data_IF_388473997605
#
_entry.id   IF_388473997605
#
_cell.length_a   1.000
_cell.length_b   1.000
_cell.length_c   1.000
_cell.angle_alpha   90.00
_cell.angle_beta   90.00
_cell.angle_gamma   90.00
#
_symmetry.space_group_name_H-M   'P 1'
#
loop_
_entity.id
_entity.type
_entity.pdbx_description
1 polymer ?
#
# COMPACT_ATOMS: atom_id res chain seq x y z
N UNK A 1 13.62 3.69 -18.07
CA UNK A 1 14.23 2.49 -17.85
C UNK A 1 14.10 1.06 -18.74
N UNK A 2 15.08 0.28 -18.89
CA UNK A 2 14.61 -1.00 -19.34
C UNK A 2 14.20 -1.84 -18.50
N UNK A 3 13.16 -2.46 -18.91
CA UNK A 3 12.60 -3.67 -18.52
C UNK A 3 13.28 -4.49 -17.05
N UNK A 4 12.48 -4.25 -15.69
CA UNK A 4 12.93 -4.88 -14.89
C UNK A 4 13.01 -6.13 -14.90
N UNK A 5 11.76 -7.22 -15.67
CA UNK A 5 12.08 -8.16 -15.75
C UNK A 5 13.16 -9.36 -16.05
N UNK A 6 13.93 -9.83 -15.28
CA UNK A 6 15.12 -10.51 -15.64
C UNK A 6 14.86 -11.68 -17.12
N UNK A 7 13.83 -11.83 -17.21
CA UNK A 7 13.80 -12.79 -18.36
C UNK A 7 13.79 -12.04 -19.71
N UNK A 8 13.50 -10.77 -19.59
CA UNK A 8 13.31 -10.02 -21.00
C UNK A 8 14.19 -9.20 -21.05
N UNK A 9 14.65 -8.82 -20.40
CA UNK A 9 15.89 -7.47 -19.94
C UNK A 9 16.72 -6.63 -20.77
N UNK A 10 16.69 -5.84 -21.42
CA UNK A 10 17.58 -5.62 -22.84
C UNK A 10 17.07 -6.22 -24.00
N UNK A 11 16.59 -7.45 -23.87
CA UNK A 11 16.19 -8.21 -25.49
C UNK A 11 15.03 -7.40 -26.32
N UNK A 12 14.33 -6.41 -26.36
CA UNK A 12 13.65 -5.43 -27.28
C UNK A 12 14.78 -4.33 -27.29
N UNK A 13 15.04 -3.56 -26.48
CA UNK A 13 16.44 -2.88 -26.74
C UNK A 13 17.17 -3.40 -28.01
N UNK A 14 17.56 -4.40 -27.37
CA UNK A 14 19.12 -4.94 -28.28
C UNK A 14 18.39 -5.28 -29.95
N UNK A 15 17.18 -6.12 -29.54
CA UNK A 15 16.47 -6.47 -31.15
C UNK A 15 16.79 -4.98 -31.72
N UNK A 16 16.12 -3.59 -31.26
CA UNK A 16 15.69 -3.22 -32.33
C UNK A 16 17.09 -2.15 -32.88
N UNK A 17 18.44 -1.63 -31.66
CA UNK A 17 19.70 -1.74 -32.42
C UNK A 17 20.02 -2.96 -32.70
N UNK A 18 19.71 -3.96 -33.16
CA UNK A 18 20.48 -5.08 -34.28
C UNK A 18 19.92 -4.86 -35.56
N UNK A 19 18.74 -3.97 -35.84
CA UNK A 19 18.13 -3.57 -36.78
C UNK A 19 18.33 -2.44 -37.21
N UNK A 20 19.22 -1.68 -36.30
CA UNK A 20 19.97 -0.39 -37.08
C UNK A 20 19.50 0.50 -36.41
N UNK A 21 17.99 0.79 -35.77
CA UNK A 21 17.65 1.88 -35.03
C UNK A 21 18.53 2.37 -34.17
N UNK A 22 18.61 3.56 -33.75
CA UNK A 22 19.16 4.36 -32.75
C UNK A 22 18.33 4.31 -31.32
N UNK A 23 18.79 3.62 -30.02
CA UNK A 23 18.06 3.32 -29.25
C UNK A 23 18.31 4.10 -28.16
N UNK A 24 17.89 5.49 -27.75
CA UNK A 24 18.11 6.09 -26.39
C UNK A 24 17.41 5.36 -24.93
N UNK A 25 18.20 4.74 -24.21
CA UNK A 25 17.29 4.03 -22.55
C UNK A 25 17.72 5.26 -21.10
N UNK A 26 16.85 5.34 -20.74
CA UNK A 26 17.22 6.01 -19.01
C UNK A 26 16.73 7.28 -19.54
N UNK A 27 15.74 7.80 -20.02
CA UNK A 27 15.19 8.68 -20.52
C UNK A 27 14.19 9.25 -19.06
N UNK A 28 14.20 10.09 -18.26
CA UNK A 28 13.30 9.88 -17.28
C UNK A 28 12.84 8.88 -16.18
N UNK A 29 14.02 8.46 -16.05
CA UNK A 29 13.98 7.02 -15.53
C UNK A 29 13.61 6.67 -14.23
N UNK A 30 14.07 7.96 -13.31
CA UNK A 30 13.71 7.99 -11.54
C UNK A 30 11.78 7.84 -11.75
N UNK A 31 11.40 9.36 -12.78
CA UNK A 31 10.27 9.35 -12.87
C UNK A 31 9.10 8.09 -13.15
N UNK A 32 9.89 7.25 -14.50
CA UNK A 32 9.63 6.37 -14.97
C UNK A 32 9.59 5.02 -13.83
N UNK A 33 10.37 4.84 -12.92
CA UNK A 33 10.38 3.80 -11.73
C UNK A 33 9.46 4.07 -10.96
N UNK A 34 9.37 5.65 -10.49
CA UNK A 34 8.38 5.91 -9.70
C UNK A 34 6.99 5.55 -9.84
N UNK A 35 6.57 5.71 -11.29
CA UNK A 35 5.26 5.46 -11.60
C UNK A 35 5.15 3.97 -12.18
N UNK A 36 5.91 3.04 -11.91
CA UNK A 36 6.26 1.66 -11.83
C UNK A 36 6.83 0.81 -10.54
N UNK A 37 6.42 1.49 -9.33
CA UNK A 37 7.52 1.06 -8.35
C UNK A 37 6.88 -0.35 -8.16
N UNK A 38 5.21 -0.38 -7.91
CA UNK A 38 4.75 -1.33 -7.91
C UNK A 38 5.20 -2.87 -8.64
N UNK A 39 5.03 -2.63 -9.94
CA UNK A 39 5.29 -3.38 -11.04
C UNK A 39 6.74 -4.00 -11.09
N UNK A 40 7.38 -2.92 -10.99
CA UNK A 40 8.95 -3.01 -10.54
C UNK A 40 9.35 -4.36 -9.34
N UNK A 41 8.77 -3.99 -8.33
CA UNK A 41 8.92 -4.74 -6.91
C UNK A 41 8.54 -6.01 -7.34
N UNK A 42 7.14 -6.69 -8.24
CA UNK A 42 7.17 -7.79 -8.28
C UNK A 42 7.77 -8.47 -9.28
N UNK A 43 8.74 -7.58 -10.28
CA UNK A 43 9.14 -8.13 -10.86
C UNK A 43 10.88 -9.22 -10.09
N UNK A 44 10.87 -8.00 -9.40
CA UNK A 44 12.18 -8.08 -8.76
C UNK A 44 12.58 -9.13 -7.62
N UNK A 45 10.97 -8.95 -6.63
CA UNK A 45 10.97 -9.82 -5.39
C UNK A 45 9.82 -10.88 -6.10
N UNK A 46 9.15 -10.99 -6.56
CA UNK A 46 7.96 -12.22 -6.90
C UNK A 46 7.05 -11.68 -6.29
N UNK A 47 6.70 -10.35 -5.07
CA UNK A 47 5.78 -10.47 -4.38
C UNK A 47 4.74 -9.07 -4.64
N UNK A 48 3.56 -9.10 -4.20
CA UNK A 48 3.01 -7.64 -4.37
C UNK A 48 3.41 -6.55 -3.76
N UNK A 49 3.86 -5.35 -4.38
CA UNK A 49 3.93 -4.16 -3.48
C UNK A 49 3.19 -3.60 -2.57
N UNK A 50 3.42 -4.05 -0.96
CA UNK A 50 2.46 -3.99 -0.09
C UNK A 50 2.73 -2.35 0.41
N UNK A 51 1.29 -1.68 0.16
CA UNK A 51 0.88 -0.18 0.94
C UNK A 51 0.11 -0.28 1.98
N UNK A 52 0.44 -0.10 3.23
CA UNK A 52 -0.49 0.18 4.33
C UNK A 52 -1.03 1.73 4.04
N UNK A 53 -2.64 1.82 4.22
CA UNK A 53 -3.21 3.17 4.40
C UNK A 53 -3.72 3.42 6.10
N UNK A 54 -3.77 4.53 6.50
CA UNK A 54 -4.30 4.70 7.58
C UNK A 54 -5.30 6.20 7.66
N UNK A 55 -6.31 5.66 8.22
CA UNK A 55 -7.04 7.78 8.13
C UNK A 55 -7.04 8.16 9.97
N UNK A 56 -6.44 8.97 10.06
CA UNK A 56 -6.39 9.35 11.61
C UNK A 56 -7.42 10.84 11.67
N UNK A 57 -8.36 11.30 12.78
CA UNK A 57 -8.67 12.52 12.93
C UNK A 57 -7.67 13.39 13.23
N UNK A 58 -7.99 14.65 13.34
CA UNK A 58 -7.09 15.83 13.83
C UNK A 58 -6.87 15.41 15.69
N UNK A 59 -7.70 15.37 16.41
CA UNK A 59 -7.99 14.87 17.48
C UNK A 59 -7.28 13.71 17.65
N UNK A 60 -6.92 12.64 16.75
CA UNK A 60 -6.69 11.36 17.27
C UNK A 60 -7.00 10.07 16.92
N UNK A 61 -8.62 10.34 17.13
CA UNK A 61 -9.54 9.40 16.79
C UNK A 61 -9.41 8.62 15.55
N UNK A 62 -9.54 7.57 15.84
CA UNK A 62 -9.60 6.51 14.65
C UNK A 62 -11.07 5.83 14.48
N UNK A 63 -12.10 6.49 14.64
CA UNK A 63 -13.46 6.20 14.83
C UNK A 63 -13.40 5.89 13.17
N UNK A 64 -14.84 4.60 12.54
CA UNK A 64 -14.90 4.46 11.86
C UNK A 64 -15.55 5.37 11.20
N UNK A 65 -14.65 6.70 10.70
CA UNK A 65 -15.23 7.61 9.30
C UNK A 65 -15.48 6.83 8.32
N UNK A 66 -16.67 6.96 8.17
CA UNK A 66 -17.05 6.73 6.34
C UNK A 66 -16.29 7.35 5.83
N UNK A 67 -14.91 7.44 5.37
CA UNK A 67 -14.01 7.92 4.49
C UNK A 67 -14.80 7.05 2.70
N UNK A 68 -15.37 7.48 2.22
CA UNK A 68 -15.26 7.16 0.45
C UNK A 68 -14.13 6.97 0.64
N UNK A 69 -14.04 5.72 -0.41
CA UNK A 69 -12.46 5.12 -1.03
C UNK A 69 -12.64 6.15 -1.65
N UNK A 70 -11.42 7.33 -1.18
CA UNK A 70 -10.91 8.62 -1.81
C UNK A 70 -9.68 8.11 -2.34
N UNK A 71 -10.04 7.75 -4.02
CA UNK A 71 -8.95 7.04 -4.74
C UNK A 71 -9.27 5.51 -5.78
N UNK A 72 -10.44 5.53 -4.95
CA UNK A 72 -10.74 4.13 -6.38
C UNK A 72 -11.21 4.39 -7.32
N UNK A 73 -11.81 5.75 -7.80
CA UNK A 73 -12.60 5.89 -8.66
C UNK A 73 -11.96 6.42 -9.72
N UNK A 74 -10.57 5.77 -10.28
CA UNK A 74 -10.06 6.29 -11.63
C UNK A 74 -9.52 4.90 -11.76
N UNK A 75 -8.96 4.07 -11.43
CA UNK A 75 -8.20 3.09 -11.71
C UNK A 75 -8.75 1.80 -11.83
N UNK A 76 -8.82 0.72 -12.29
CA UNK A 76 -9.20 -0.92 -12.51
C UNK A 76 -8.55 -1.39 -10.68
N UNK A 77 -8.93 -0.90 -9.98
CA UNK A 77 -8.38 -1.08 -8.67
C UNK A 77 -9.10 -2.47 -8.19
N UNK A 78 -9.31 -3.48 -8.16
CA UNK A 78 -9.98 -4.50 -7.47
C UNK A 78 -10.45 -4.54 -5.95
N UNK A 79 -10.93 -4.49 -5.54
CA UNK A 79 -11.52 -4.59 -3.86
C UNK A 79 -11.52 -6.02 -3.22
N UNK A 80 -10.87 -6.66 -2.48
CA UNK A 80 -10.95 -7.52 -1.75
C UNK A 80 -10.81 -7.95 -0.55
N UNK A 81 -12.15 -8.26 0.20
CA UNK A 81 -12.55 -8.57 1.39
C UNK A 81 -11.59 -9.63 2.19
N UNK A 82 -10.83 -9.84 3.23
CA UNK A 82 -10.75 -11.12 3.29
C UNK A 82 -11.30 -10.85 5.11
N UNK A 83 -12.22 -12.16 5.62
CA UNK A 83 -12.46 -12.64 6.45
C UNK A 83 -11.92 -14.08 6.97
N UNK A 84 -12.00 -14.10 8.27
CA UNK A 84 -11.52 -15.10 9.12
C UNK A 84 -13.11 -16.32 8.52
N UNK A 85 -12.18 -17.16 8.42
CA UNK A 85 -13.53 -18.62 8.63
C UNK A 85 -14.43 -18.75 10.06
N UNK A 86 -13.70 -18.09 11.06
CA UNK A 86 -14.48 -17.89 12.37
C UNK A 86 -15.32 -16.77 12.52
N UNK A 87 -15.75 -16.03 11.73
CA UNK A 87 -15.99 -15.19 11.38
C UNK A 87 -17.42 -15.00 10.64
N UNK A 88 -18.32 -15.12 11.00
CA UNK A 88 -19.76 -14.96 10.25
C UNK A 88 -20.09 -13.93 9.67
N UNK A 89 -19.86 -13.56 8.48
CA UNK A 89 -19.85 -11.86 7.25
C UNK A 89 -20.84 -12.35 6.12
N UNK A 90 -21.77 -12.35 6.44
CA UNK A 90 -22.45 -12.29 5.34
C UNK A 90 -22.53 -11.01 4.15
N UNK A 91 -21.42 -11.06 3.16
CA UNK A 91 -21.13 -9.84 2.04
C UNK A 91 -21.71 -10.19 0.66
N UNK A 92 -22.96 -9.68 0.97
CA UNK A 92 -23.62 -9.10 -0.24
C UNK A 92 -23.63 -7.90 -0.94
N UNK A 93 -22.35 -7.71 -1.25
CA UNK A 93 -22.36 -6.33 -2.62
C UNK A 93 -21.81 -6.76 -3.59
N UNK A 94 -22.31 -6.29 -4.39
CA UNK A 94 -21.87 -6.42 -6.10
C UNK A 94 -20.57 -6.20 -6.44
N UNK A 95 -19.54 -6.67 -6.97
CA UNK A 95 -18.63 -6.04 -7.13
C UNK A 95 -17.56 -6.13 -6.67
N UNK A 96 -17.54 -6.81 -4.93
CA UNK A 96 -15.98 -7.15 -4.13
C UNK A 96 -16.05 -8.49 -3.61
N UNK A 97 -14.79 -9.25 -4.13
CA UNK A 97 -14.87 -10.53 -3.76
C UNK A 97 -14.53 -10.69 -2.57
N UNK A 98 -14.71 -11.38 -2.03
CA UNK A 98 -14.45 -12.02 -0.61
C UNK A 98 -14.17 -13.47 -0.75
N UNK A 99 -12.69 -13.51 0.16
CA UNK A 99 -11.86 -14.41 0.56
C UNK A 99 -11.66 -14.82 1.80
N UNK A 100 -11.62 -15.87 2.55
CA UNK A 100 -12.55 -16.94 3.28
C UNK A 100 -10.45 -17.49 3.94
N UNK A 101 -10.39 -16.70 4.86
CA UNK A 101 -8.60 -17.85 5.11
C UNK A 101 -8.95 -17.79 6.86
N UNK A 102 -7.56 -19.06 7.08
CA UNK A 102 -7.93 -20.00 8.05
C UNK A 102 -7.53 -19.26 9.20
N UNK A 103 -6.39 -18.15 9.07
CA UNK A 103 -6.08 -17.36 9.66
C UNK A 103 -5.62 -15.92 8.67
N UNK A 104 -6.04 -14.94 9.39
CA UNK A 104 -5.96 -13.44 8.82
C UNK A 104 -4.62 -12.92 9.21
N UNK A 105 -3.69 -13.42 8.45
CA UNK A 105 -2.64 -12.16 8.81
C UNK A 105 -1.98 -12.42 7.56
N UNK A 106 -0.43 -10.60 7.34
CA UNK A 106 -0.08 -9.88 6.19
C UNK A 106 0.21 -11.25 5.32
N UNK A 107 1.20 -12.47 5.90
CA UNK A 107 1.93 -13.60 4.95
C UNK A 107 0.34 -13.78 4.07
N UNK A 108 0.24 -14.77 4.81
CA UNK A 108 -1.86 -15.48 4.27
C UNK A 108 -2.30 -14.36 2.86
N UNK A 109 -2.36 -13.07 3.74
CA UNK A 109 -3.00 -12.45 2.82
C UNK A 109 -2.06 -12.15 1.34
N UNK A 110 -0.70 -11.41 1.22
CA UNK A 110 0.04 -11.60 0.30
C UNK A 110 0.24 -12.89 -0.71
N UNK A 111 0.56 -13.90 0.29
CA UNK A 111 0.73 -15.04 -0.86
C UNK A 111 -0.82 -15.78 -1.71
N UNK A 112 -1.79 -15.00 -1.07
CA UNK A 112 -3.00 -15.03 -1.88
C UNK A 112 -3.39 -14.10 -2.95
N UNK A 113 -2.59 -12.81 -2.92
CA UNK A 113 -2.57 -11.73 -4.01
C UNK A 113 -1.05 -12.01 -4.72
N UNK A 114 -0.36 -12.72 -4.50
CA UNK A 114 0.76 -13.18 -5.56
C UNK A 114 0.57 -14.36 -6.45
N UNK A 115 -0.48 -14.95 -6.04
CA UNK A 115 -1.21 -16.70 -6.66
C UNK A 115 -2.29 -15.79 -7.66
N UNK A 116 -2.91 -14.85 -7.09
CA UNK A 116 -3.82 -14.11 -8.22
C UNK A 116 -3.08 -13.04 -9.25
N UNK A 117 -1.71 -13.00 -8.58
CA UNK A 117 -0.48 -12.26 -10.05
C UNK A 117 -0.98 -10.96 -9.85
N UNK A 118 -1.33 -10.38 -8.83
CA UNK A 118 -1.39 -8.84 -8.29
C UNK A 118 -0.14 -8.46 -8.53
N UNK A 119 0.18 -7.15 -8.57
CA UNK A 119 1.14 -6.21 -8.27
C UNK A 119 1.44 -5.06 -7.50
N UNK A 120 0.28 -5.12 -6.62
CA UNK A 120 0.23 -4.02 -5.36
C UNK A 120 -0.83 -4.85 -4.26
N UNK A 121 -0.69 -4.48 -3.26
CA UNK A 121 -1.64 -4.36 -2.37
C UNK A 121 -1.82 -3.05 -1.57
N UNK A 122 -2.99 -2.49 -1.20
CA UNK A 122 -3.33 -1.35 -0.20
C UNK A 122 -4.07 -2.21 0.68
N UNK A 123 -3.91 -2.02 2.18
CA UNK A 123 -3.89 -2.16 3.45
C UNK A 123 -4.40 -1.18 3.84
N UNK A 124 -6.06 -1.06 3.35
CA UNK A 124 -6.83 -0.01 4.32
C UNK A 124 -7.23 -0.83 5.81
N UNK A 125 -6.33 0.19 6.88
CA UNK A 125 -6.80 0.07 8.33
C UNK A 125 -7.84 0.43 9.03
N UNK A 126 -8.75 0.40 9.61
CA UNK A 126 -9.67 1.25 10.14
C UNK A 126 -9.76 0.65 11.41
N UNK A 127 -9.35 1.48 12.43
CA UNK A 127 -9.41 0.98 13.67
C UNK A 127 -8.11 1.65 14.29
N UNK A 128 -8.09 1.06 15.48
CA UNK A 128 -7.31 1.40 16.65
C UNK A 128 -5.35 1.54 16.41
N UNK A 129 -5.05 2.38 16.72
CA UNK A 129 -3.19 2.11 16.53
C UNK A 129 -2.13 1.20 16.90
N UNK A 130 -2.81 0.96 18.13
CA UNK A 130 -2.08 -0.68 18.18
C UNK A 130 -2.34 -1.63 17.64
N UNK A 131 -3.31 -1.61 16.42
CA UNK A 131 -3.41 -2.67 15.18
C UNK A 131 -2.41 -2.25 13.95
N UNK A 132 -2.65 -0.97 14.24
CA UNK A 132 -1.29 -0.48 12.98
C UNK A 132 0.00 -0.65 13.44
N UNK A 133 0.51 -0.23 14.45
CA UNK A 133 1.75 -0.56 15.00
C UNK A 133 2.19 -1.94 15.19
N UNK A 134 1.24 -2.89 15.24
CA UNK A 134 1.46 -4.40 14.90
C UNK A 134 1.83 -4.92 13.56
N UNK A 135 1.15 -4.21 12.46
CA UNK A 135 0.89 -4.76 11.52
C UNK A 135 2.34 -3.92 10.63
N UNK A 136 2.36 -3.04 11.43
CA UNK A 136 3.71 -2.20 10.44
C UNK A 136 5.25 -3.19 11.23
N UNK A 137 5.11 -3.11 12.07
CA UNK A 137 6.19 -4.21 13.02
C UNK A 137 6.39 -5.53 12.17
N UNK A 138 5.00 -6.21 12.33
CA UNK A 138 4.95 -7.87 11.21
C UNK A 138 5.85 -7.79 9.76
N UNK A 139 4.71 -6.31 9.37
CA UNK A 139 5.48 -5.89 7.80
C UNK A 139 7.19 -5.27 8.02
N UNK A 140 7.55 -4.90 8.61
CA UNK A 140 9.07 -4.50 8.37
C UNK A 140 9.97 -5.88 9.30
N UNK A 141 9.79 -6.59 9.66
CA UNK A 141 10.46 -7.78 10.21
C UNK A 141 10.34 -8.52 9.30
N UNK A 142 9.30 -8.74 7.98
CA UNK A 142 9.55 -9.78 7.39
C UNK A 142 9.88 -8.65 6.13
N UNK A 143 10.41 -7.79 5.84
CA UNK A 143 10.58 -6.88 4.60
C UNK A 143 9.45 -6.87 3.49
N UNK A 144 8.00 -7.08 3.74
CA UNK A 144 7.17 -6.99 2.94
C UNK A 144 6.07 -5.82 2.90
N UNK A 145 6.70 -4.75 3.97
CA UNK A 145 6.38 -3.36 4.12
C UNK A 145 6.81 -2.10 3.30
N UNK A 146 6.58 -1.82 1.80
CA UNK A 146 7.22 -0.64 1.03
C UNK A 146 6.63 0.48 1.57
N UNK A 147 5.81 0.77 1.90
CA UNK A 147 5.38 2.25 1.56
C UNK A 147 3.50 2.24 3.12
N UNK A 148 3.63 3.66 3.35
CA UNK A 148 2.84 3.81 4.61
C UNK A 148 1.97 5.15 3.83
N UNK A 149 0.62 5.47 3.98
CA UNK A 149 -0.03 6.77 3.15
C UNK A 149 -1.01 6.80 4.54
N UNK A 150 -0.41 8.00 5.39
CA UNK A 150 -1.11 8.38 6.80
C UNK A 150 -2.14 9.15 6.21
N UNK A 151 -3.39 9.53 6.11
CA UNK A 151 -4.43 10.56 5.98
C UNK A 151 -4.96 10.68 7.29
N UNK A 152 -4.49 12.58 7.49
CA UNK A 152 -4.86 13.50 8.76
C UNK A 152 -5.95 14.30 8.20
N UNK A 153 -7.46 13.81 8.79
CA UNK A 153 -8.42 14.00 8.28
C UNK A 153 -8.63 15.53 8.95
N UNK A 154 -9.68 16.67 8.51
CA UNK A 154 -10.07 17.86 9.45
C UNK A 154 -11.34 17.59 10.31
N UNK A 155 -11.09 16.55 10.97
CA UNK A 155 -12.32 16.46 11.24
C UNK A 155 -11.71 16.39 13.25
N UNK A 156 -12.75 17.18 14.01
CA UNK A 156 -12.50 17.34 15.48
C UNK A 156 -13.66 16.93 16.30
N UNK A 157 -13.76 15.45 16.61
CA UNK A 157 -14.71 14.64 17.08
C UNK A 157 -14.27 14.48 18.21
N UNK A 158 -15.03 15.45 19.67
CA UNK A 158 -14.71 15.02 21.15
C UNK A 158 -13.52 15.23 21.75
N UNK A 159 -13.65 14.69 22.67
CA UNK A 159 -11.75 14.73 23.76
C UNK A 159 -10.68 13.83 22.98
N UNK A 160 -9.90 14.16 22.37
CA UNK A 160 -8.81 13.69 21.52
C UNK A 160 -8.28 12.89 22.14
N UNK A 161 -8.28 11.06 21.09
CA UNK A 161 -7.57 10.53 21.86
C UNK A 161 -5.94 10.31 21.88
N UNK A 162 -5.60 10.63 23.10
CA UNK A 162 -4.10 10.80 23.26
C UNK A 162 -3.02 9.31 23.25
N UNK A 163 -3.76 8.25 23.52
CA UNK A 163 -3.01 7.28 22.79
C UNK A 163 -3.11 6.79 21.46
N UNK A 164 -3.73 7.62 20.41
CA UNK A 164 -3.65 7.06 19.09
C UNK A 164 -2.43 8.45 18.64
N UNK A 165 -2.08 9.29 19.57
CA UNK A 165 -1.07 10.44 19.59
C UNK A 165 0.02 9.69 20.20
N UNK A 166 0.23 8.61 21.22
CA UNK A 166 1.29 8.61 21.74
C UNK A 166 1.45 7.17 21.10
N UNK A 167 0.42 6.91 20.09
CA UNK A 167 1.03 5.13 19.46
C UNK A 167 2.14 5.11 18.45
N UNK A 168 1.65 6.42 17.58
CA UNK A 168 2.32 7.53 16.45
C UNK A 168 3.57 7.82 16.65
N UNK A 169 3.58 8.44 18.79
CA UNK A 169 4.87 8.98 18.70
C UNK A 169 6.46 7.41 19.25
N UNK A 170 5.35 6.75 19.55
CA UNK A 170 6.05 5.64 20.01
C UNK A 170 6.89 4.37 18.38
N UNK A 171 5.83 4.28 17.84
CA UNK A 171 6.09 3.77 16.27
C UNK A 171 6.84 4.75 15.72
N UNK A 172 7.46 6.06 15.80
CA UNK A 172 7.86 6.68 15.30
C UNK A 172 9.44 6.36 15.65
N UNK A 173 9.77 6.04 16.73
CA UNK A 173 11.11 5.67 17.52
C UNK A 173 11.74 4.53 17.31
N UNK A 174 10.94 3.57 16.22
CA UNK A 174 11.41 2.27 15.41
C UNK A 174 11.01 2.25 14.13
N UNK A 175 10.57 3.41 13.33
CA UNK A 175 10.38 3.67 12.03
C UNK A 175 11.12 4.55 11.45
N UNK A 176 12.64 3.99 10.54
CA UNK A 176 13.55 4.81 9.47
C UNK A 176 12.30 4.91 8.51
N UNK A 177 11.51 5.88 7.99
CA UNK A 177 10.72 6.46 7.37
C UNK A 177 11.95 7.29 6.15
N UNK A 178 11.28 7.08 5.06
CA UNK A 178 12.40 7.59 3.83
C UNK A 178 11.61 8.48 2.71
N UNK A 179 12.27 9.08 2.12
CA UNK A 179 11.17 9.83 1.39
C UNK A 179 9.90 10.60 1.89
N UNK A 180 9.71 10.65 2.53
CA UNK A 180 8.63 11.36 3.35
C UNK A 180 7.71 12.75 2.52
N UNK A 181 6.71 12.73 1.76
CA UNK A 181 6.09 13.66 1.34
C UNK A 181 4.44 13.89 1.88
N UNK A 182 4.56 15.28 1.50
CA UNK A 182 3.04 16.05 2.39
C UNK A 182 2.17 16.51 0.86
N UNK A 183 1.22 16.00 1.03
CA UNK A 183 -0.23 16.69 0.04
C UNK A 183 -1.49 17.14 0.36
N UNK A 184 -2.04 17.63 0.20
CA UNK A 184 -3.26 18.45 0.66
C UNK A 184 -4.57 17.59 -0.53
N UNK A 185 -5.56 17.48 0.16
CA UNK A 185 -6.34 16.53 -0.67
C UNK A 185 -7.85 16.74 0.21
N UNK A 186 -8.81 17.50 -0.74
CA UNK A 186 -9.98 17.97 -0.01
C UNK A 186 -10.16 17.67 1.41
N UNK A 187 -9.01 19.15 1.87
CA UNK A 187 -8.90 19.79 2.85
C UNK A 187 -8.45 18.58 3.99
N UNK A 188 -7.89 16.98 3.44
CA UNK A 188 -7.13 16.14 4.24
C UNK A 188 -5.80 16.65 4.03
N UNK A 189 -4.77 16.23 4.86
CA UNK A 189 -3.19 16.00 4.51
C UNK A 189 -3.28 14.83 4.35
N UNK A 190 -2.42 14.55 3.87
CA UNK A 190 -1.87 13.19 3.25
C UNK A 190 -0.35 13.08 3.25
N UNK A 191 0.17 12.32 4.22
CA UNK A 191 1.43 11.65 4.65
C UNK A 191 1.77 10.55 4.21
N UNK A 192 2.77 10.41 2.56
CA UNK A 192 3.46 9.09 2.39
C UNK A 192 5.04 9.55 2.75
N UNK A 193 5.45 7.85 3.12
CA UNK A 193 6.90 7.59 3.25
C UNK A 193 7.04 6.10 3.02
N UNK A 194 8.46 6.09 2.78
CA UNK A 194 8.55 4.27 2.32
C UNK A 194 9.58 3.80 3.47
N UNK A 195 9.77 2.58 3.62
CA UNK A 195 10.69 2.27 4.48
C UNK A 195 11.82 1.54 3.69
#
# INVERSE_FOLDING_TARGET
MVDPNPIVASKGVDKLRGAGIDVTVGVEQELCKRLNEAYIHKMLTGNPFLTIRYSISLNGTSDPIRVPLVGVGQSDSKVIIFVDKKSSVETSQRGNETVVLDRINLNAILEYCKQQGLCSLLLDLRGTPAGLEKLVKEGMEYKMLQKIVVEVLPVWEGEGDAAALAALKTMGRHVDLKNVQTSSSDGSIVLEGYF
#
